data_IF_322361510484
#
_entry.id   IF_322361510484
#
_cell.length_a   1.000
_cell.length_b   1.000
_cell.length_c   1.000
_cell.angle_alpha   90.00
_cell.angle_beta   90.00
_cell.angle_gamma   90.00
#
_symmetry.space_group_name_H-M   'P 1'
#
loop_
_entity.id
_entity.type
_entity.pdbx_description
1 polymer ?
#
# COMPACT_ATOMS: atom_id res chain seq x y z
N UNK A 1 -23.23 -22.54 35.45
CA UNK A 1 -22.78 -22.21 34.27
C UNK A 1 -21.88 -23.47 33.45
N UNK A 2 -22.53 -24.18 32.84
CA UNK A 2 -21.99 -25.58 33.14
C UNK A 2 -20.75 -25.56 31.16
N UNK A 3 -20.18 -26.71 31.12
CA UNK A 3 -18.68 -27.09 31.14
C UNK A 3 -18.74 -27.08 29.40
N UNK A 4 -17.54 -26.40 29.04
CA UNK A 4 -17.28 -26.50 27.19
C UNK A 4 -15.98 -26.66 27.11
N UNK A 5 -15.68 -27.91 27.99
CA UNK A 5 -14.10 -28.48 27.81
C UNK A 5 -13.82 -29.66 27.17
N UNK A 6 -14.93 -30.15 26.12
CA UNK A 6 -15.07 -31.80 26.21
C UNK A 6 -14.36 -31.50 24.21
N UNK A 7 -14.23 -30.78 24.00
CA UNK A 7 -14.34 -30.66 21.97
C UNK A 7 -12.62 -30.91 21.52
N UNK A 8 -12.01 -31.41 22.55
CA UNK A 8 -10.66 -31.48 21.22
C UNK A 8 -10.51 -33.24 22.15
N UNK A 9 -10.76 -33.93 20.88
CA UNK A 9 -10.39 -35.41 20.62
C UNK A 9 -9.09 -35.77 20.80
N UNK A 10 -9.35 -36.40 22.38
CA UNK A 10 -7.41 -36.84 23.08
C UNK A 10 -7.01 -37.89 21.91
N UNK A 11 -5.74 -37.81 21.40
CA UNK A 11 -5.34 -38.66 20.72
C UNK A 11 -4.81 -39.76 21.14
N UNK A 12 -4.65 -39.89 22.47
CA UNK A 12 -4.18 -40.81 23.19
C UNK A 12 -5.04 -41.84 24.10
N UNK A 13 -6.09 -42.10 23.94
CA UNK A 13 -6.85 -42.98 24.52
C UNK A 13 -7.24 -43.66 24.01
N UNK A 14 -7.52 -43.94 22.59
CA UNK A 14 -8.26 -45.14 21.69
C UNK A 14 -7.21 -46.29 20.96
N UNK A 15 -7.57 -47.58 21.40
CA UNK A 15 -7.26 -48.56 20.76
C UNK A 15 -6.77 -48.54 19.48
N UNK A 16 -5.97 -48.50 18.93
CA UNK A 16 -4.47 -48.06 17.64
C UNK A 16 -5.87 -48.60 16.39
N UNK A 17 -6.65 -49.75 16.25
CA UNK A 17 -7.41 -50.44 15.98
C UNK A 17 -8.92 -49.39 15.63
N UNK A 18 -8.81 -48.15 16.15
CA UNK A 18 -10.24 -47.62 16.22
C UNK A 18 -9.73 -46.32 15.25
N UNK A 19 -9.12 -46.69 14.79
CA UNK A 19 -8.28 -44.91 13.84
C UNK A 19 -8.84 -45.31 12.42
N UNK A 20 -8.56 -46.59 11.85
CA UNK A 20 -8.55 -46.90 10.64
C UNK A 20 -10.52 -46.89 10.27
N UNK A 21 -11.09 -45.70 9.49
CA UNK A 21 -11.93 -45.87 9.26
C UNK A 21 -11.92 -46.60 8.20
N UNK A 22 -13.13 -47.31 7.57
CA UNK A 22 -13.01 -47.91 6.46
C UNK A 22 -13.87 -46.89 5.27
N UNK A 23 -13.72 -46.95 3.97
CA UNK A 23 -13.83 -46.93 2.57
C UNK A 23 -15.88 -46.86 2.61
N UNK A 24 -16.40 -47.87 3.51
CA UNK A 24 -17.75 -47.58 3.18
C UNK A 24 -18.58 -46.84 4.53
N UNK A 25 -17.84 -46.53 5.55
CA UNK A 25 -17.96 -45.46 6.84
C UNK A 25 -17.89 -44.15 6.09
N UNK A 26 -16.63 -43.65 5.35
CA UNK A 26 -16.42 -42.80 4.89
C UNK A 26 -17.85 -42.39 3.94
N UNK A 27 -18.10 -43.23 3.16
CA UNK A 27 -19.25 -43.13 1.93
C UNK A 27 -19.87 -42.93 2.63
N UNK A 28 -20.63 -43.77 3.56
CA UNK A 28 -21.95 -43.04 4.83
C UNK A 28 -22.15 -42.17 5.22
N UNK A 29 -21.23 -41.80 5.95
CA UNK A 29 -20.85 -40.63 6.40
C UNK A 29 -20.97 -39.24 5.18
N UNK A 30 -20.08 -39.51 4.28
CA UNK A 30 -20.97 -38.32 3.17
C UNK A 30 -22.16 -38.54 3.02
N UNK A 31 -22.56 -39.71 2.56
CA UNK A 31 -24.14 -39.66 2.19
C UNK A 31 -24.84 -38.97 3.08
N UNK A 32 -25.02 -39.02 4.48
CA UNK A 32 -25.69 -38.48 5.60
C UNK A 32 -25.61 -36.75 5.64
N UNK A 33 -24.22 -36.55 5.50
CA UNK A 33 -23.94 -34.89 5.05
C UNK A 33 -24.98 -34.61 3.94
N UNK A 34 -24.69 -35.13 3.16
CA UNK A 34 -25.37 -35.29 1.38
C UNK A 34 -26.88 -34.91 1.79
N UNK A 35 -27.60 -35.67 2.35
CA UNK A 35 -28.63 -35.94 2.82
C UNK A 35 -29.36 -35.02 3.46
N UNK A 36 -28.22 -34.39 4.77
CA UNK A 36 -29.00 -33.48 5.56
C UNK A 36 -28.75 -32.22 4.99
N UNK A 37 -27.92 -31.66 4.14
CA UNK A 37 -27.83 -30.83 2.96
C UNK A 37 -28.77 -30.24 2.40
N UNK A 38 -29.09 -31.30 0.94
CA UNK A 38 -30.49 -31.56 0.53
C UNK A 38 -31.90 -31.58 1.49
N UNK A 39 -31.94 -32.34 2.36
CA UNK A 39 -33.21 -31.73 3.41
C UNK A 39 -33.23 -29.87 3.63
N UNK A 40 -31.58 -29.63 4.59
CA UNK A 40 -31.56 -28.15 4.52
C UNK A 40 -31.92 -26.95 3.47
N UNK A 41 -31.36 -27.44 2.59
CA UNK A 41 -31.55 -26.52 0.97
C UNK A 41 -33.36 -26.71 0.57
N UNK A 42 -34.03 -27.98 0.65
CA UNK A 42 -35.42 -28.12 0.17
C UNK A 42 -36.27 -27.48 1.00
N UNK A 43 -36.08 -27.34 3.01
CA UNK A 43 -36.44 -26.47 3.56
C UNK A 43 -36.56 -24.83 3.49
N UNK A 44 -35.30 -24.62 2.71
CA UNK A 44 -35.43 -23.43 2.40
C UNK A 44 -36.05 -22.97 1.15
N UNK A 45 -36.29 -24.08 0.45
CA UNK A 45 -36.98 -23.89 -0.65
C UNK A 45 -36.31 -23.58 -2.09
N UNK A 46 -34.86 -23.49 -1.83
CA UNK A 46 -33.93 -23.28 -2.95
C UNK A 46 -33.15 -24.64 -3.00
N UNK A 47 -33.00 -24.81 -4.84
CA UNK A 47 -32.43 -26.06 -4.82
C UNK A 47 -30.93 -26.38 -4.53
N UNK A 48 -30.58 -27.15 -4.11
CA UNK A 48 -28.92 -27.10 -3.15
C UNK A 48 -28.42 -27.16 -4.60
N UNK A 49 -27.38 -26.33 -4.83
CA UNK A 49 -26.24 -25.78 -5.89
C UNK A 49 -25.70 -27.53 -6.15
N UNK A 50 -25.47 -27.26 -7.36
CA UNK A 50 -24.83 -28.49 -7.76
C UNK A 50 -23.41 -28.81 -6.89
N UNK A 51 -23.41 -30.06 -6.34
CA UNK A 51 -22.42 -30.42 -5.38
C UNK A 51 -21.32 -30.10 -6.61
N UNK A 52 -20.12 -29.16 -5.95
CA UNK A 52 -18.71 -29.41 -6.52
C UNK A 52 -18.31 -30.75 -6.45
N UNK A 53 -18.16 -31.91 -7.41
CA UNK A 53 -17.59 -33.05 -7.21
C UNK A 53 -16.32 -32.76 -6.95
N UNK A 54 -16.09 -33.05 -5.17
CA UNK A 54 -14.76 -33.45 -4.69
C UNK A 54 -14.37 -34.41 -5.26
N UNK A 55 -14.45 -34.88 -6.45
CA UNK A 55 -13.94 -35.30 -7.63
C UNK A 55 -12.12 -34.88 -7.61
N UNK A 56 -11.96 -35.07 -6.51
CA UNK A 56 -10.29 -35.04 -6.44
C UNK A 56 -9.56 -35.46 -7.65
N UNK A 57 -9.70 -34.66 -8.88
CA UNK A 57 -8.52 -34.85 -10.55
C UNK A 57 -7.47 -35.68 -9.30
N UNK A 58 -7.45 -37.24 -9.72
CA UNK A 58 -5.96 -37.71 -8.79
C UNK A 58 -4.66 -36.92 -9.35
N UNK A 59 -4.50 -36.13 -8.50
CA UNK A 59 -3.54 -35.12 -8.90
C UNK A 59 -1.92 -35.99 -8.84
N UNK A 60 -1.25 -36.58 -10.31
CA UNK A 60 -0.71 -37.47 -10.50
C UNK A 60 1.10 -36.84 -10.14
N UNK A 61 1.14 -35.57 -9.27
CA UNK A 61 2.15 -35.19 -8.78
C UNK A 61 2.21 -35.64 -7.24
N UNK A 62 3.88 -36.05 -7.09
CA UNK A 62 3.62 -36.73 -6.23
C UNK A 62 3.93 -36.00 -4.87
N UNK A 63 3.23 -36.74 -3.48
CA UNK A 63 3.29 -36.25 -2.65
C UNK A 63 4.07 -35.06 -1.51
N UNK A 64 5.15 -35.13 -2.21
CA UNK A 64 6.33 -34.36 -2.15
C UNK A 64 5.89 -32.97 -2.32
N UNK A 65 5.43 -33.05 -3.92
CA UNK A 65 4.91 -31.43 -4.39
C UNK A 65 3.87 -30.98 -4.29
N UNK A 66 2.59 -32.03 -3.66
CA UNK A 66 1.59 -31.85 -2.41
C UNK A 66 2.15 -30.96 -1.66
N UNK A 67 3.08 -31.31 -0.71
CA UNK A 67 3.34 -31.14 0.58
C UNK A 67 4.25 -30.10 0.34
N UNK A 68 5.15 -29.36 -0.55
CA UNK A 68 5.99 -28.30 -0.86
C UNK A 68 5.00 -27.15 -1.55
N UNK A 69 4.11 -27.45 -2.34
CA UNK A 69 2.70 -26.44 -2.94
C UNK A 69 2.12 -26.02 -1.39
N UNK A 70 1.65 -27.22 -0.49
CA UNK A 70 1.07 -26.62 0.95
C UNK A 70 1.88 -25.61 1.41
N UNK A 71 3.22 -26.09 1.70
CA UNK A 71 3.98 -24.76 2.55
C UNK A 71 4.33 -23.40 1.67
N UNK A 72 4.70 -23.66 0.33
CA UNK A 72 4.32 -22.44 -0.67
C UNK A 72 3.65 -21.42 -0.34
N UNK A 73 2.52 -22.21 -0.37
CA UNK A 73 0.75 -21.52 -0.15
C UNK A 73 0.79 -20.82 0.67
N UNK A 74 0.80 -21.54 2.17
CA UNK A 74 0.78 -20.65 3.52
C UNK A 74 2.12 -19.81 3.48
N UNK A 75 2.86 -19.96 2.82
CA UNK A 75 4.03 -18.48 3.15
C UNK A 75 3.54 -17.72 2.55
N UNK A 76 3.10 -17.58 0.84
CA UNK A 76 2.68 -16.64 0.42
C UNK A 76 1.36 -15.99 1.07
N UNK A 77 0.62 -16.70 1.33
CA UNK A 77 -0.90 -15.98 2.68
C UNK A 77 -0.14 -15.12 3.54
N UNK A 78 0.49 -15.94 4.12
CA UNK A 78 1.46 -15.21 5.75
C UNK A 78 2.17 -14.13 4.86
N UNK A 79 3.21 -14.18 3.94
CA UNK A 79 3.54 -12.80 3.17
C UNK A 79 2.68 -12.01 2.51
N UNK A 80 1.61 -11.98 2.19
CA UNK A 80 0.77 -10.75 1.44
C UNK A 80 -0.11 -10.59 2.51
N UNK A 81 -0.26 -11.21 3.39
CA UNK A 81 -1.28 -10.82 5.17
C UNK A 81 -0.03 -9.87 5.81
N UNK A 82 1.35 -10.04 5.82
CA UNK A 82 1.87 -9.14 6.59
C UNK A 82 2.76 -7.92 5.49
N UNK A 83 2.76 -8.14 4.54
CA UNK A 83 3.65 -7.27 3.61
C UNK A 83 2.86 -6.20 3.26
N UNK A 84 1.65 -5.94 3.82
CA UNK A 84 1.10 -4.36 4.07
C UNK A 84 1.67 -3.90 5.56
N UNK A 85 1.53 -4.87 6.52
CA UNK A 85 2.35 -4.53 8.20
C UNK A 85 3.91 -4.33 7.90
N UNK A 86 4.27 -5.02 7.42
CA UNK A 86 5.71 -4.47 7.18
C UNK A 86 6.01 -3.34 6.21
N UNK A 87 5.34 -2.80 5.36
CA UNK A 87 5.60 -1.55 4.42
C UNK A 87 5.96 -0.51 5.05
N UNK A 88 4.94 0.55 6.38
CA UNK A 88 5.24 1.44 7.05
C UNK A 88 5.77 0.94 8.47
N UNK A 89 6.89 1.50 8.83
CA UNK A 89 6.98 1.55 10.25
C UNK A 89 6.91 3.07 10.73
N UNK A 90 6.80 3.19 11.93
CA UNK A 90 6.64 4.79 12.56
C UNK A 90 7.26 5.71 11.83
N UNK A 91 7.33 6.74 11.87
CA UNK A 91 8.29 7.92 11.90
C UNK A 91 9.10 7.47 13.25
N UNK A 92 10.71 8.02 13.49
CA UNK A 92 11.13 8.81 14.12
C UNK A 92 11.17 9.82 15.00
N UNK A 93 11.41 10.04 15.99
CA UNK A 93 11.07 11.58 16.68
C UNK A 93 11.76 13.00 15.53
N UNK A 94 13.13 12.10 14.84
CA UNK A 94 14.01 13.28 14.46
C UNK A 94 13.16 13.65 13.05
N UNK A 95 12.68 12.05 12.60
CA UNK A 95 11.67 12.52 11.23
C UNK A 95 10.77 13.25 11.51
N UNK A 96 9.75 13.21 12.05
CA UNK A 96 9.10 13.72 12.85
C UNK A 96 9.51 15.34 12.45
N UNK A 97 10.20 15.73 13.07
CA UNK A 97 11.07 17.01 13.77
C UNK A 97 11.75 17.84 11.77
N UNK A 98 12.10 16.41 11.26
CA UNK A 98 12.19 17.07 10.02
C UNK A 98 11.53 17.80 9.17
N UNK A 99 10.55 16.82 8.68
CA UNK A 99 9.34 17.17 8.13
C UNK A 99 8.19 18.43 8.63
N UNK A 100 8.23 18.63 10.04
CA UNK A 100 7.85 20.02 10.35
C UNK A 100 8.65 21.19 10.03
N UNK A 101 9.65 20.75 10.20
CA UNK A 101 11.02 21.79 9.50
C UNK A 101 10.45 22.16 8.11
N UNK A 102 10.70 21.55 7.73
CA UNK A 102 10.36 21.39 5.77
C UNK A 102 9.22 22.39 6.04
N UNK A 103 8.01 22.06 6.37
CA UNK A 103 6.63 22.64 6.38
C UNK A 103 6.60 24.18 6.60
N UNK A 104 7.51 23.98 7.95
CA UNK A 104 7.78 25.54 8.47
C UNK A 104 8.76 26.38 7.24
N UNK A 105 9.88 25.76 6.81
CA UNK A 105 10.30 26.30 5.96
C UNK A 105 9.84 26.91 4.50
N UNK A 106 8.98 25.90 4.14
CA UNK A 106 7.98 26.18 2.46
C UNK A 106 7.02 27.17 3.30
N UNK A 107 6.12 27.20 4.37
CA UNK A 107 5.21 28.62 5.11
C UNK A 107 5.61 29.44 5.05
N UNK A 108 7.16 29.89 5.87
CA UNK A 108 8.14 31.08 5.67
C UNK A 108 8.42 31.91 4.57
N UNK A 109 9.08 30.70 3.22
CA UNK A 109 8.99 31.50 1.99
C UNK A 109 7.85 31.48 1.05
N UNK A 110 6.53 30.83 1.31
CA UNK A 110 4.98 31.43 1.10
C UNK A 110 4.84 32.86 1.61
N UNK A 111 5.31 32.91 2.89
CA UNK A 111 4.38 33.81 3.26
C UNK A 111 5.52 35.19 3.20
N UNK A 112 7.01 34.90 2.90
CA UNK A 112 7.72 36.21 2.54
C UNK A 112 7.45 36.56 1.55
N UNK A 113 7.15 35.81 0.24
CA UNK A 113 6.43 36.20 -1.07
C UNK A 113 5.28 36.65 -0.93
N UNK A 114 4.27 36.28 -0.13
CA UNK A 114 3.29 36.93 -0.12
C UNK A 114 3.39 38.17 0.40
N UNK A 115 4.11 39.35 1.64
CA UNK A 115 4.43 39.87 2.14
C UNK A 115 5.11 40.68 1.40
N UNK A 116 6.29 40.34 0.33
CA UNK A 116 6.77 41.06 -0.76
C UNK A 116 5.87 41.95 -2.12
N UNK A 117 4.54 40.63 -2.53
CA UNK A 117 3.61 40.55 -3.59
C UNK A 117 2.82 42.03 -2.58
N UNK A 118 2.22 41.78 -1.62
CA UNK A 118 1.99 42.87 -0.63
C UNK A 118 1.84 44.06 -0.73
N UNK A 119 3.67 44.25 -0.47
CA UNK A 119 4.60 45.66 -0.69
C UNK A 119 4.10 46.05 -1.62
N UNK A 120 4.50 45.56 -3.11
CA UNK A 120 4.56 45.85 -4.41
C UNK A 120 3.08 46.55 -4.96
N UNK A 121 2.25 45.89 -4.20
CA UNK A 121 0.59 46.04 -4.59
C UNK A 121 0.44 47.14 -3.96
N UNK A 122 0.79 47.53 -2.52
CA UNK A 122 0.47 48.55 -1.69
C UNK A 122 1.16 49.73 -2.62
N UNK A 123 2.32 49.88 -3.36
CA UNK A 123 3.22 51.02 -3.44
C UNK A 123 2.80 51.16 -5.00
N UNK A 124 2.32 50.30 -6.01
CA UNK A 124 1.49 50.55 -6.83
C UNK A 124 0.25 51.43 -6.48
N UNK A 125 -0.48 51.25 -5.85
CA UNK A 125 -1.71 51.51 -5.07
C UNK A 125 -1.40 53.39 -4.85
N UNK A 126 -0.49 53.31 -4.02
CA UNK A 126 -0.17 54.76 -3.35
C UNK A 126 0.57 55.52 -4.86
N UNK A 127 0.79 55.01 -5.80
CA UNK A 127 1.66 55.86 -7.06
C UNK A 127 0.87 56.29 -7.52
N UNK A 128 -0.22 55.27 -7.96
CA UNK A 128 -2.08 55.34 -8.84
C UNK A 128 -2.16 56.78 -8.47
N UNK A 129 -2.16 56.28 -7.02
CA UNK A 129 -3.56 57.62 -6.01
C UNK A 129 -2.78 58.39 -6.43
N UNK A 130 -1.46 58.98 -6.17
CA UNK A 130 -0.86 60.18 -5.95
C UNK A 130 -0.93 60.78 -7.94
N UNK A 131 -0.80 59.35 -8.93
CA UNK A 131 -0.75 60.48 -9.44
C UNK A 131 -1.82 60.62 -10.38
N UNK A 132 -3.20 60.10 -9.72
CA UNK A 132 -4.39 60.45 -9.70
C UNK A 132 -4.80 62.40 -8.95
N UNK A 133 -3.82 62.09 -8.09
CA UNK A 133 -4.46 63.66 -7.45
C UNK A 133 -3.32 64.63 -8.10
N UNK A 134 -2.67 64.51 -8.52
CA UNK A 134 -1.55 65.43 -9.25
C UNK A 134 -2.52 66.28 -10.55
N UNK A 135 -2.83 64.78 -11.53
CA UNK A 135 -3.71 65.29 -12.62
C UNK A 135 -4.97 66.42 -12.37
N UNK A 136 -5.64 65.76 -11.06
CA UNK A 136 -6.55 66.73 -10.91
C UNK A 136 -6.45 68.14 -9.93
N UNK A 137 -5.16 68.46 -9.98
CA UNK A 137 -5.00 69.73 -9.72
C UNK A 137 -4.01 70.66 -10.50
N UNK A 138 -3.62 70.40 -11.52
CA UNK A 138 -3.10 70.88 -12.82
C UNK A 138 -4.30 71.79 -14.12
N UNK A 139 -4.73 72.64 -14.35
CA UNK A 139 -5.69 72.56 -15.83
C UNK A 139 -4.74 72.24 -16.81
N UNK A 140 -5.48 71.61 -17.74
CA UNK A 140 -5.07 71.36 -19.15
C UNK A 140 -4.44 72.53 -20.18
N UNK A 141 -3.24 72.62 -20.35
CA UNK A 141 -2.80 73.82 -21.67
C UNK A 141 -2.86 72.46 -22.78
N UNK A 142 -3.93 72.67 -23.53
CA UNK A 142 -4.14 72.63 -24.41
C UNK A 142 -3.87 73.27 -25.81
N UNK A 143 -2.86 73.29 -26.39
CA UNK A 143 -2.50 73.95 -27.91
C UNK A 143 -2.61 73.04 -28.89
N UNK A 144 -3.55 72.68 -29.70
CA UNK A 144 -2.93 71.47 -31.10
C UNK A 144 -2.58 72.73 -32.31
N UNK A 145 -1.86 71.81 -32.92
CA UNK A 145 -1.92 72.24 -34.46
C UNK A 145 -1.76 70.62 -35.31
N UNK A 146 -3.22 70.57 -35.63
CA UNK A 146 -3.70 70.79 -37.09
C UNK A 146 -3.14 69.88 -38.28
N UNK A 147 -3.39 68.41 -38.32
CA UNK A 147 -3.30 67.67 -39.81
C UNK A 147 -3.11 68.05 -41.02
N UNK A 148 -2.75 67.63 -41.81
CA UNK A 148 -3.33 66.48 -42.86
C UNK A 148 -3.00 65.05 -43.05
N UNK A 149 -3.88 64.05 -43.36
CA UNK A 149 -3.35 62.46 -44.21
C UNK A 149 -3.14 63.15 -45.67
N UNK A 150 -2.54 61.76 -46.34
CA UNK A 150 -3.75 61.20 -46.92
C UNK A 150 -3.52 59.64 -47.42
N UNK A 151 -5.01 59.14 -47.94
CA UNK A 151 -4.81 57.78 -48.88
C UNK A 151 -4.77 56.66 -48.15
N UNK A 152 -6.61 56.10 -48.23
CA UNK A 152 -6.67 54.82 -48.83
C UNK A 152 -6.04 53.42 -49.99
N UNK A 153 -6.30 52.39 -49.78
CA UNK A 153 -6.98 51.47 -49.46
C UNK A 153 -6.52 50.12 -49.91
N UNK A 154 -7.09 48.68 -50.20
CA UNK A 154 -6.89 47.65 -49.25
C UNK A 154 -6.45 46.62 -50.46
N UNK A 155 -5.51 45.32 -49.75
CA UNK A 155 -5.31 44.55 -50.17
C UNK A 155 -5.43 42.84 -49.18
N UNK A 156 -5.80 42.07 -49.67
CA UNK A 156 -6.44 40.57 -48.87
C UNK A 156 -5.37 39.36 -48.81
N UNK A 157 -5.60 38.32 -47.89
CA UNK A 157 -5.07 37.07 -47.99
C UNK A 157 -3.45 36.91 -47.69
N UNK A 158 -3.79 36.31 -46.25
CA UNK A 158 -2.70 35.28 -46.21
C UNK A 158 -2.84 34.33 -45.04
N UNK A 159 -3.24 32.98 -44.98
CA UNK A 159 -2.91 32.22 -44.37
C UNK A 159 -1.64 31.81 -43.75
N UNK A 160 -1.68 31.97 -42.69
CA UNK A 160 -0.46 31.01 -41.81
C UNK A 160 -0.43 29.82 -40.93
N UNK A 161 -0.47 28.63 -41.84
CA UNK A 161 -0.09 27.53 -40.87
C UNK A 161 1.05 27.32 -40.20
N UNK A 162 1.03 26.50 -38.81
CA UNK A 162 2.14 25.87 -38.45
C UNK A 162 3.01 26.66 -37.17
N UNK A 163 2.71 25.87 -36.31
CA UNK A 163 3.98 26.22 -35.45
C UNK A 163 4.11 25.24 -33.63
N UNK A 164 4.22 24.55 -33.50
CA UNK A 164 4.56 23.92 -32.18
C UNK A 164 3.31 23.19 -31.29
N UNK A 165 3.36 22.21 -31.87
CA UNK A 165 4.57 20.77 -31.41
C UNK A 165 4.15 20.19 -29.66
N UNK A 166 3.36 19.59 -29.26
CA UNK A 166 3.69 18.87 -28.18
C UNK A 166 4.60 18.34 -26.95
N UNK A 167 3.54 18.99 -26.21
CA UNK A 167 4.50 18.39 -24.58
C UNK A 167 4.12 16.65 -24.35
N UNK A 168 5.12 16.17 -25.07
CA UNK A 168 5.90 15.06 -24.84
C UNK A 168 6.07 14.85 -23.68
N UNK A 169 5.72 13.80 -22.90
CA UNK A 169 5.98 13.77 -21.12
C UNK A 169 7.55 13.26 -20.68
N UNK A 170 7.80 13.74 -19.45
CA UNK A 170 9.01 13.31 -19.38
C UNK A 170 9.01 12.48 -18.65
N UNK A 171 9.92 11.08 -18.92
CA UNK A 171 10.36 10.16 -18.48
C UNK A 171 11.81 10.33 -17.44
N UNK A 172 11.47 9.54 -16.76
CA UNK A 172 12.81 9.70 -15.93
C UNK A 172 13.14 8.49 -15.87
N UNK A 173 14.75 7.98 -16.15
CA UNK A 173 15.18 6.56 -16.94
C UNK A 173 16.39 6.55 -15.46
N UNK A 174 15.82 5.04 -14.97
CA UNK A 174 16.92 4.99 -14.10
C UNK A 174 18.44 4.92 -14.52
N UNK A 175 19.52 5.31 -13.48
CA UNK A 175 20.59 4.38 -13.74
C UNK A 175 20.66 3.39 -12.33
N UNK A 176 21.38 2.32 -12.47
CA UNK A 176 22.05 1.40 -11.74
C UNK A 176 23.34 1.17 -10.91
N UNK A 177 23.51 1.12 -10.04
CA UNK A 177 24.79 0.74 -9.05
C UNK A 177 26.24 0.65 -9.94
N UNK A 178 27.42 0.99 -9.15
CA UNK A 178 28.16 -0.13 -9.02
C UNK A 178 28.54 -0.20 -7.43
N UNK A 179 29.17 -1.32 -6.87
CA UNK A 179 28.96 -1.99 -5.81
C UNK A 179 30.53 -1.51 -5.49
N UNK A 180 30.69 -1.08 -3.72
CA UNK A 180 32.26 -1.17 -3.64
C UNK A 180 31.90 -2.41 -1.61
N UNK A 181 33.10 -2.79 -2.34
CA UNK A 181 33.90 -4.13 -1.69
C UNK A 181 33.43 -4.33 0.01
N UNK A 182 33.90 -5.26 0.59
CA UNK A 182 33.65 -5.88 1.96
C UNK A 182 34.73 -5.33 2.55
N UNK A 183 35.01 -5.07 4.06
CA UNK A 183 36.32 -5.16 4.80
C UNK A 183 35.84 -5.33 6.17
N UNK A 184 35.89 -6.47 6.51
CA UNK A 184 36.50 -6.78 7.95
C UNK A 184 38.13 -7.03 7.89
N UNK A 185 38.89 -7.01 9.56
CA UNK A 185 38.91 -7.48 9.97
C UNK A 185 39.21 -7.01 11.41
N UNK A 186 38.57 -7.50 12.68
CA UNK A 186 39.25 -8.09 13.86
C UNK A 186 38.76 -9.43 14.32
N UNK A 187 39.93 -10.02 14.79
CA UNK A 187 40.13 -11.36 15.58
C UNK A 187 40.24 -11.32 17.17
N UNK A 188 40.02 -11.86 17.79
CA UNK A 188 39.89 -12.96 18.28
C UNK A 188 39.48 -13.94 19.93
N UNK A 189 39.74 -14.76 20.17
CA UNK A 189 39.70 -15.98 19.72
C UNK A 189 38.53 -17.22 20.38
N UNK A 190 38.59 -18.20 19.87
CA UNK A 190 37.57 -19.34 20.40
C UNK A 190 38.22 -20.28 21.73
N UNK A 191 36.96 -21.08 22.32
CA UNK A 191 36.98 -22.17 22.85
C UNK A 191 36.06 -23.27 22.07
N UNK A 192 36.46 -24.33 21.90
CA UNK A 192 36.06 -25.42 22.16
C UNK A 192 34.51 -26.21 22.04
N UNK A 193 34.27 -27.32 21.75
CA UNK A 193 33.74 -28.19 21.29
C UNK A 193 32.77 -28.71 22.83
N UNK A 194 31.30 -28.48 23.25
CA UNK A 194 30.60 -29.77 24.02
C UNK A 194 29.70 -29.94 23.64
N UNK A 195 29.16 -30.94 23.27
CA UNK A 195 28.14 -31.46 23.08
C UNK A 195 27.51 -31.75 24.09
N UNK A 196 26.04 -31.39 24.55
CA UNK A 196 25.32 -31.75 25.28
C UNK A 196 23.82 -31.42 24.74
N UNK A 197 23.36 -32.38 24.68
CA UNK A 197 21.96 -32.65 24.26
C UNK A 197 21.10 -32.47 25.58
N UNK A 198 20.26 -31.21 25.49
CA UNK A 198 19.39 -31.01 26.72
C UNK A 198 18.34 -30.13 25.80
N UNK A 199 17.28 -30.91 25.27
CA UNK A 199 16.07 -30.55 25.13
C UNK A 199 14.93 -29.98 26.28
N UNK A 200 14.30 -28.48 26.60
CA UNK A 200 13.37 -28.60 27.85
C UNK A 200 12.78 -29.14 27.82
N UNK A 201 12.93 -29.90 29.00
CA UNK A 201 12.37 -30.51 30.17
C UNK A 201 10.54 -30.15 30.33
N UNK A 202 9.40 -30.26 29.96
CA UNK A 202 8.42 -29.97 30.07
C UNK A 202 7.54 -30.25 31.33
N UNK A 203 7.59 -28.75 32.36
CA UNK A 203 7.26 -28.78 33.65
C UNK A 203 5.69 -29.42 33.62
N UNK A 204 5.74 -30.37 34.51
CA UNK A 204 5.03 -31.29 35.38
C UNK A 204 4.71 -30.61 36.09
N UNK A 205 3.14 -29.41 36.26
CA UNK A 205 2.32 -29.20 37.08
C UNK A 205 1.63 -30.37 37.76
N UNK A 206 1.85 -30.92 39.31
CA UNK A 206 0.99 -31.59 39.84
C UNK A 206 0.07 -30.74 40.34
N UNK A 207 -1.12 -31.26 40.03
CA UNK A 207 -2.40 -30.76 40.30
C UNK A 207 -2.54 -31.56 41.88
N UNK A 208 -2.52 -30.71 42.90
CA UNK A 208 -2.91 -31.47 44.40
C UNK A 208 -4.78 -31.62 44.12
N UNK A 209 -5.12 -32.52 44.47
CA UNK A 209 -6.83 -33.02 44.15
C UNK A 209 -6.56 -33.19 45.96
N UNK A 210 -8.51 -32.66 46.32
CA UNK A 210 -8.60 -32.58 47.64
C UNK A 210 -9.04 -34.49 47.83
#
# INVERSE_FOLDING_TARGET
MAQDESLIPSLSDGVVGSRFVTQDEIDSARERRDEQWKAAYARLGQEPPPQQQEEGVYDGRSLAEKLAANRVAKQEEWEEKNKLANQFRALEEDEIMFLDSIREKQEEEERIRREMDGVEIKGFREAVAARASTTNSAPPVISPPTAPAPKAAPKSAASKKDGKKTLKGVVVKKKAKPAVKAAAPHKAPPPEKHVDEDLPDPKRRKVSTP
#
